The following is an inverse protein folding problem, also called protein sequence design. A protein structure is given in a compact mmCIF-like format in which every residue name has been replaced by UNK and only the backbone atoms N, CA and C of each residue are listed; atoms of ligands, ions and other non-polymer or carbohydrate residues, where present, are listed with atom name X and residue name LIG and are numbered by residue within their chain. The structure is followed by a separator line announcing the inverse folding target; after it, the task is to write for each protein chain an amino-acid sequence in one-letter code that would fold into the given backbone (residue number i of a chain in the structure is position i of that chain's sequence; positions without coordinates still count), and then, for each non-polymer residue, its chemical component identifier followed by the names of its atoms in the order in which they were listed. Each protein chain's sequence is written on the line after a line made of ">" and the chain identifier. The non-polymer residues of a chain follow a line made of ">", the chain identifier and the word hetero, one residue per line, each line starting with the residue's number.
data_IF_084663389194
#
_entry.id   IF_084663389194
#
_cell.length_a   1.000
_cell.length_b   1.000
_cell.length_c   1.000
_cell.angle_alpha   90.00
_cell.angle_beta   90.00
_cell.angle_gamma   90.00
#
_symmetry.space_group_name_H-M   'P 1'
#
loop_
_entity.id
_entity.type
_entity.pdbx_description
1 polymer ?
#
# COMPACT_ATOMS: atom_id res chain seq x y z
N UNK A 1 5.91 -6.64 -41.36
CA UNK A 1 6.87 -6.99 -42.78
C UNK A 1 7.83 -5.77 -42.38
N UNK A 2 8.68 -5.88 -43.49
CA UNK A 2 10.28 -4.82 -43.55
C UNK A 2 10.13 -3.41 -44.05
N UNK A 3 8.92 -3.06 -44.03
CA UNK A 3 8.01 -1.44 -44.63
C UNK A 3 7.38 -1.18 -43.40
N UNK A 4 7.30 -1.60 -42.34
CA UNK A 4 6.42 -0.82 -41.44
C UNK A 4 7.21 -0.77 -40.71
N UNK A 5 7.00 0.59 -40.29
CA UNK A 5 8.36 0.98 -38.91
C UNK A 5 7.25 1.92 -37.56
N UNK A 6 6.50 0.97 -37.06
CA UNK A 6 5.37 1.34 -36.12
C UNK A 6 4.93 2.38 -36.52
N UNK A 7 4.21 3.26 -35.35
CA UNK A 7 2.95 4.08 -35.36
C UNK A 7 2.54 4.19 -34.09
N UNK A 8 2.16 5.37 -34.06
CA UNK A 8 1.47 6.30 -32.57
C UNK A 8 0.39 7.37 -33.06
N UNK A 9 -0.57 8.41 -31.97
CA UNK A 9 -1.44 8.60 -31.94
C UNK A 9 -0.57 10.07 -31.95
N UNK A 10 -0.87 10.94 -32.74
CA UNK A 10 -0.15 12.62 -32.38
C UNK A 10 -1.01 13.71 -31.59
N UNK A 11 -0.40 15.02 -31.33
CA UNK A 11 -1.41 15.37 -30.36
C UNK A 11 -2.63 16.36 -30.78
N UNK A 12 -2.53 16.16 -32.62
CA UNK A 12 -4.01 16.50 -33.09
C UNK A 12 -4.82 14.88 -32.88
N UNK A 13 -4.72 13.64 -32.53
CA UNK A 13 -5.39 12.78 -32.13
C UNK A 13 -5.71 12.28 -33.45
N UNK A 14 -4.51 12.36 -34.35
CA UNK A 14 -4.46 11.49 -36.28
C UNK A 14 -3.72 10.54 -35.59
N UNK A 15 -3.76 9.11 -36.02
CA UNK A 15 -2.92 7.77 -36.64
C UNK A 15 -1.92 8.41 -37.49
N UNK A 16 -0.58 8.46 -36.83
CA UNK A 16 0.61 8.63 -37.77
C UNK A 16 0.93 7.00 -37.82
N UNK A 17 1.17 6.87 -39.36
CA UNK A 17 1.42 5.18 -39.05
C UNK A 17 3.11 5.32 -40.24
N UNK A 18 4.15 5.14 -39.84
CA UNK A 18 5.67 5.07 -40.25
C UNK A 18 5.92 4.24 -41.22
N UNK A 19 6.28 4.07 -42.21
CA UNK A 19 7.02 3.12 -43.16
C UNK A 19 8.51 3.85 -43.60
N UNK A 20 9.16 2.51 -43.90
CA UNK A 20 10.43 2.59 -44.26
C UNK A 20 10.58 3.18 -45.95
N UNK A 21 9.67 3.26 -46.64
CA UNK A 21 8.99 3.15 -48.10
C UNK A 21 8.44 4.67 -48.14
N UNK A 22 8.65 5.30 -49.26
CA UNK A 22 8.04 5.93 -50.08
C UNK A 22 6.38 5.58 -51.27
N UNK A 23 6.65 4.51 -51.56
CA UNK A 23 6.14 3.53 -52.52
C UNK A 23 4.74 3.58 -51.97
N UNK A 24 4.13 4.24 -53.57
CA UNK A 24 2.54 5.04 -53.34
C UNK A 24 1.67 4.06 -52.96
N UNK A 25 1.54 2.79 -54.28
CA UNK A 25 0.59 1.80 -53.51
C UNK A 25 0.80 1.23 -52.43
N UNK A 26 1.92 1.30 -51.78
CA UNK A 26 1.64 0.68 -50.18
C UNK A 26 1.28 1.78 -49.22
N UNK A 27 1.30 3.15 -49.41
CA UNK A 27 0.90 4.42 -48.73
C UNK A 27 -0.30 4.25 -48.67
N UNK A 28 -1.23 3.81 -50.38
CA UNK A 28 -2.69 3.98 -50.22
C UNK A 28 -3.39 2.79 -50.06
N UNK A 29 -3.12 1.23 -49.74
CA UNK A 29 -3.06 0.17 -49.13
C UNK A 29 -3.24 0.80 -47.51
N UNK A 30 -2.44 1.01 -46.63
CA UNK A 30 -2.18 1.63 -45.93
C UNK A 30 -3.22 2.74 -45.41
N UNK A 31 -3.54 3.53 -45.89
CA UNK A 31 -4.89 4.49 -45.90
C UNK A 31 -5.88 3.84 -46.18
N UNK A 32 -6.21 3.47 -46.96
CA UNK A 32 -7.90 2.32 -47.26
C UNK A 32 -7.83 1.40 -46.47
N UNK A 33 -6.86 0.81 -45.62
CA UNK A 33 -7.27 -0.48 -44.69
C UNK A 33 -7.63 0.33 -43.46
N UNK A 34 -6.76 1.34 -43.39
CA UNK A 34 -7.31 2.41 -41.30
C UNK A 34 -8.49 2.99 -41.73
N UNK A 35 -9.42 3.49 -43.01
CA UNK A 35 -10.33 4.24 -42.81
C UNK A 35 -9.98 5.41 -43.65
N UNK A 36 -8.91 6.48 -43.88
CA UNK A 36 -8.94 7.53 -44.28
C UNK A 36 -8.47 8.64 -43.57
N UNK A 37 -9.59 8.51 -42.80
CA UNK A 37 -9.94 9.90 -41.83
C UNK A 37 -9.09 9.90 -40.66
N UNK A 38 -8.38 10.90 -40.12
CA UNK A 38 -7.42 11.08 -39.65
C UNK A 38 -5.76 10.10 -39.48
N UNK A 39 -5.57 10.05 -40.70
CA UNK A 39 -4.28 8.89 -40.98
C UNK A 39 -3.61 10.27 -41.31
N UNK A 40 -2.24 9.75 -40.62
CA UNK A 40 -0.91 10.38 -41.32
C UNK A 40 0.23 8.98 -42.11
N UNK A 41 0.56 9.48 -42.76
CA UNK A 41 1.86 8.39 -43.54
C UNK A 41 3.07 9.69 -42.89
N UNK A 42 3.98 8.84 -42.67
CA UNK A 42 5.33 9.37 -41.58
C UNK A 42 6.67 8.42 -42.28
N UNK A 43 7.43 9.24 -43.43
CA UNK A 43 8.98 7.81 -43.94
C UNK A 43 9.52 7.96 -42.70
N UNK A 44 10.15 6.88 -42.54
CA UNK A 44 11.05 6.67 -41.74
C UNK A 44 12.42 5.78 -41.72
N UNK A 45 13.26 5.77 -41.50
CA UNK A 45 14.99 4.59 -42.18
C UNK A 45 14.43 3.31 -41.24
N UNK A 46 14.38 3.16 -40.37
CA UNK A 46 14.43 1.74 -39.67
C UNK A 46 13.02 1.21 -39.51
N UNK A 47 12.59 0.24 -40.04
CA UNK A 47 11.56 -0.83 -40.08
C UNK A 47 11.47 -0.97 -38.18
N UNK A 48 9.91 -1.61 -38.01
CA UNK A 48 9.53 -1.75 -36.36
C UNK A 48 10.73 -3.15 -36.28
N UNK A 49 10.86 -4.06 -37.38
CA UNK A 49 11.31 -5.36 -36.94
C UNK A 49 12.82 -5.38 -36.24
N UNK A 50 13.39 -4.34 -37.50
CA UNK A 50 14.69 -3.85 -36.72
C UNK A 50 14.92 -3.29 -35.65
N UNK A 51 14.17 -2.01 -35.15
CA UNK A 51 14.04 -1.56 -34.00
C UNK A 51 13.47 -2.82 -32.61
N UNK A 52 12.87 -3.58 -33.06
CA UNK A 52 12.69 -5.21 -32.03
C UNK A 52 13.61 -5.79 -32.25
N UNK A 53 14.19 -6.30 -32.69
CA UNK A 53 15.79 -6.78 -32.95
C UNK A 53 16.90 -6.13 -32.36
N UNK A 54 16.86 -4.96 -32.52
CA UNK A 54 17.69 -4.21 -31.69
C UNK A 54 17.62 -4.13 -29.98
N UNK A 55 16.02 -4.26 -29.56
CA UNK A 55 15.71 -3.80 -28.42
C UNK A 55 15.77 -4.97 -27.95
N UNK A 56 15.25 -6.44 -28.65
CA UNK A 56 15.38 -7.56 -27.56
C UNK A 56 17.16 -8.03 -27.91
N UNK A 57 17.93 -7.77 -28.69
CA UNK A 57 19.99 -7.63 -28.00
C UNK A 57 20.02 -7.20 -26.94
N UNK A 58 19.57 -5.89 -26.94
CA UNK A 58 19.88 -5.44 -25.89
C UNK A 58 19.40 -5.38 -24.36
N UNK A 59 18.02 -5.75 -24.52
CA UNK A 59 17.03 -6.34 -23.70
C UNK A 59 17.72 -7.54 -22.69
N UNK A 60 18.19 -8.88 -23.98
CA UNK A 60 18.92 -9.97 -23.25
C UNK A 60 19.90 -9.42 -22.64
N UNK A 61 20.81 -8.63 -23.11
CA UNK A 61 22.35 -8.36 -22.14
C UNK A 61 21.93 -7.74 -20.84
N UNK A 62 20.81 -7.19 -20.57
CA UNK A 62 20.49 -5.99 -19.59
C UNK A 62 21.15 -7.27 -18.01
N UNK A 63 20.97 -8.30 -17.88
CA UNK A 63 21.01 -9.38 -17.20
C UNK A 63 22.50 -9.58 -16.77
N UNK A 64 23.47 -9.74 -18.38
CA UNK A 64 24.75 -9.65 -18.28
C UNK A 64 25.56 -9.11 -17.39
N UNK A 65 27.07 -9.30 -16.64
CA UNK A 65 27.61 -8.53 -16.06
C UNK A 65 28.05 -7.47 -16.43
N UNK A 66 27.94 -7.52 -17.82
CA UNK A 66 28.73 -5.93 -18.34
C UNK A 66 27.77 -5.44 -18.23
N UNK A 67 26.36 -5.00 -18.71
CA UNK A 67 25.06 -4.17 -18.18
C UNK A 67 24.32 -4.46 -16.98
N UNK A 68 24.74 -4.99 -15.98
CA UNK A 68 23.68 -5.55 -14.98
C UNK A 68 23.91 -4.37 -13.69
N UNK A 69 22.48 -3.55 -13.26
CA UNK A 69 22.34 -2.40 -12.57
C UNK A 69 22.82 -1.35 -13.79
N UNK A 70 23.52 -1.09 -14.85
CA UNK A 70 23.77 0.32 -15.80
C UNK A 70 22.80 0.44 -16.51
N UNK A 71 21.94 -0.36 -17.30
CA UNK A 71 20.86 -0.11 -18.02
C UNK A 71 19.79 -0.40 -16.80
N UNK A 72 19.21 0.66 -17.36
CA UNK A 72 17.82 1.20 -16.60
C UNK A 72 16.69 0.86 -17.21
N UNK A 73 16.67 1.22 -18.47
CA UNK A 73 15.49 1.45 -19.09
C UNK A 73 15.92 0.95 -20.56
N UNK A 74 14.91 0.85 -21.45
CA UNK A 74 14.88 -0.51 -22.66
C UNK A 74 13.74 0.13 -23.75
N UNK A 75 13.33 0.91 -24.25
CA UNK A 75 11.96 1.07 -25.06
C UNK A 75 12.14 1.80 -26.88
N UNK A 76 11.37 1.02 -27.30
CA UNK A 76 11.08 1.51 -28.60
C UNK A 76 10.07 3.32 -28.84
N UNK A 77 11.16 4.06 -29.37
CA UNK A 77 10.15 5.43 -29.63
C UNK A 77 10.05 5.49 -31.59
N UNK A 78 8.80 4.96 -31.41
CA UNK A 78 7.97 5.14 -33.00
C UNK A 78 8.07 6.72 -33.29
N UNK A 79 8.06 7.56 -32.52
CA UNK A 79 8.02 9.22 -32.93
C UNK A 79 9.35 9.15 -33.79
N UNK A 80 10.35 9.04 -32.83
CA UNK A 80 11.78 9.50 -33.18
C UNK A 80 12.43 7.91 -34.14
N UNK A 81 11.68 7.09 -34.14
CA UNK A 81 12.24 5.49 -34.87
C UNK A 81 13.28 5.41 -34.64
N UNK A 82 13.47 5.09 -33.21
CA UNK A 82 14.62 4.55 -32.25
C UNK A 82 14.26 4.13 -31.21
N UNK A 83 15.50 2.93 -30.95
CA UNK A 83 15.22 1.93 -29.85
C UNK A 83 16.19 2.89 -28.84
N UNK A 84 15.65 3.63 -27.26
CA UNK A 84 15.83 4.49 -26.36
C UNK A 84 16.67 3.02 -25.51
N UNK A 85 17.66 3.81 -25.13
CA UNK A 85 19.14 3.08 -23.87
C UNK A 85 19.05 4.04 -22.77
N UNK A 86 18.46 3.71 -21.67
CA UNK A 86 19.02 4.87 -20.24
C UNK A 86 19.99 4.27 -19.57
N UNK A 87 20.93 4.36 -19.56
CA UNK A 87 21.64 4.01 -18.72
C UNK A 87 22.33 4.90 -17.41
N UNK A 88 22.57 4.31 -16.61
CA UNK A 88 23.30 5.14 -15.16
C UNK A 88 24.63 5.43 -15.52
N UNK A 89 25.47 5.04 -16.32
CA UNK A 89 27.20 4.94 -16.39
C UNK A 89 27.00 4.87 -18.05
N UNK A 90 27.21 5.92 -18.59
CA UNK A 90 27.37 6.10 -20.21
C UNK A 90 29.40 5.29 -20.68
N UNK A 91 30.03 5.24 -19.63
CA UNK A 91 30.94 4.60 -20.16
C UNK A 91 31.02 3.23 -20.67
N UNK A 92 29.52 2.93 -20.60
CA UNK A 92 29.58 1.33 -21.70
C UNK A 92 28.47 1.59 -22.91
N UNK A 93 28.98 2.55 -23.30
CA UNK A 93 27.99 3.33 -24.60
C UNK A 93 28.49 2.33 -25.76
N UNK A 94 30.11 2.32 -25.95
CA UNK A 94 30.28 1.12 -27.02
C UNK A 94 30.03 -0.57 -26.95
N UNK A 95 30.05 -0.76 -25.42
CA UNK A 95 29.51 -1.82 -25.64
C UNK A 95 27.54 -2.12 -25.69
N UNK A 96 27.12 -1.12 -25.75
CA UNK A 96 25.73 -1.24 -26.05
C UNK A 96 25.70 -0.90 -27.24
N UNK A 97 26.63 -0.42 -28.15
CA UNK A 97 26.43 -0.13 -29.77
C UNK A 97 27.02 -1.17 -30.51
N UNK A 98 27.50 -2.28 -29.51
CA UNK A 98 27.99 -3.46 -30.11
C UNK A 98 27.23 -4.85 -30.19
N UNK A 99 26.31 -3.91 -29.58
CA UNK A 99 25.16 -5.63 -28.84
C UNK A 99 23.65 -5.18 -30.13
N UNK A 100 24.36 -4.37 -31.26
CA UNK A 100 23.34 -4.09 -32.38
C UNK A 100 24.16 -4.30 -33.41
N UNK A 101 22.87 -4.57 -34.83
CA UNK A 101 23.15 -4.77 -36.01
C UNK A 101 23.77 -3.04 -36.43
N UNK A 102 23.17 -2.09 -36.39
CA UNK A 102 23.40 -0.74 -36.69
C UNK A 102 23.16 0.15 -35.46
N UNK A 103 24.10 0.95 -34.98
CA UNK A 103 24.09 1.97 -33.76
C UNK A 103 23.42 2.89 -34.12
N UNK A 104 23.27 3.29 -35.79
CA UNK A 104 22.49 4.65 -36.04
C UNK A 104 21.07 3.98 -35.69
N UNK A 105 20.58 3.33 -35.30
CA UNK A 105 18.89 2.74 -34.61
C UNK A 105 18.76 3.35 -33.44
N UNK A 106 19.74 3.32 -32.24
CA UNK A 106 19.55 3.55 -30.79
C UNK A 106 19.93 4.58 -30.79
N UNK A 107 19.41 5.14 -29.46
CA UNK A 107 20.22 6.37 -28.66
C UNK A 107 20.15 5.76 -27.55
N UNK A 108 21.07 6.49 -26.90
CA UNK A 108 21.75 6.01 -25.57
C UNK A 108 21.79 7.37 -24.69
N UNK A 109 21.10 7.56 -23.79
CA UNK A 109 21.06 8.68 -22.68
C UNK A 109 20.96 8.17 -21.47
N UNK A 110 21.80 9.42 -20.14
CA UNK A 110 21.73 9.47 -19.11
C UNK A 110 20.77 8.85 -18.67
N UNK A 111 20.34 7.83 -18.03
CA UNK A 111 18.76 8.09 -16.74
C UNK A 111 18.88 9.13 -15.98
N UNK A 112 17.71 9.90 -16.03
CA UNK A 112 17.21 10.64 -15.25
C UNK A 112 16.30 10.55 -14.05
N UNK A 113 15.78 8.74 -13.73
CA UNK A 113 15.10 8.46 -12.83
C UNK A 113 15.18 7.13 -12.83
N UNK A 114 14.35 6.48 -12.03
CA UNK A 114 14.55 4.86 -11.84
C UNK A 114 13.15 4.68 -11.79
N UNK A 115 12.86 3.23 -11.96
CA UNK A 115 11.73 2.70 -11.74
C UNK A 115 11.64 2.25 -10.29
N UNK A 116 10.62 2.05 -9.57
CA UNK A 116 10.18 1.96 -8.21
C UNK A 116 9.38 1.43 -8.03
N UNK A 117 9.21 -0.07 -7.30
CA UNK A 117 7.85 -0.75 -6.98
C UNK A 117 6.97 0.82 -6.52
N UNK A 118 5.62 0.12 -6.74
CA UNK A 118 4.47 1.04 -5.89
C UNK A 118 4.29 0.20 -4.53
N UNK A 119 4.22 1.02 -3.75
CA UNK A 119 3.61 0.73 -2.21
C UNK A 119 2.34 1.06 -1.83
N UNK A 120 1.58 -0.12 -1.29
CA UNK A 120 0.46 0.10 -1.11
C UNK A 120 0.36 0.69 0.52
N UNK A 121 -0.13 1.77 0.57
CA UNK A 121 -0.11 2.04 1.89
C UNK A 121 -1.29 1.67 3.00
N UNK A 122 -1.22 0.99 4.18
CA UNK A 122 -2.39 1.02 4.95
C UNK A 122 -2.71 1.99 5.97
N UNK A 123 -3.99 1.79 6.02
CA UNK A 123 -4.45 3.26 6.60
C UNK A 123 -5.11 3.01 8.20
N UNK A 124 -4.92 3.36 8.91
CA UNK A 124 -5.29 3.77 10.49
C UNK A 124 -7.23 3.32 9.96
N UNK A 125 -8.17 2.68 10.78
CA UNK A 125 -9.40 1.99 10.19
C UNK A 125 -10.03 1.25 8.81
N UNK A 126 -8.62 0.73 8.33
CA UNK A 126 -8.33 -0.13 7.32
C UNK A 126 -8.75 -1.65 7.80
N UNK A 127 -8.49 -2.48 7.25
CA UNK A 127 -8.59 -4.01 7.19
C UNK A 127 -7.47 -4.55 7.48
N UNK A 128 -7.52 -5.60 8.24
CA UNK A 128 -6.41 -6.42 8.60
C UNK A 128 -6.84 -7.68 9.00
N UNK A 129 -6.71 -8.91 8.32
CA UNK A 129 -7.46 -10.27 8.59
C UNK A 129 -6.48 -10.92 8.94
N UNK A 130 -6.85 -12.20 9.73
CA UNK A 130 -5.66 -13.15 9.92
C UNK A 130 -6.40 -14.53 9.58
N UNK A 131 -5.16 -14.82 8.78
CA UNK A 131 -5.69 -15.85 7.96
C UNK A 131 -5.71 -17.19 8.99
N UNK A 132 -6.66 -17.76 8.91
CA UNK A 132 -7.16 -19.30 9.50
C UNK A 132 -7.32 -20.58 8.56
N UNK A 133 -6.28 -21.24 8.57
CA UNK A 133 -6.12 -22.32 7.61
C UNK A 133 -5.43 -22.69 6.74
N UNK A 134 -5.41 -23.74 5.68
CA UNK A 134 -4.26 -24.19 4.57
C UNK A 134 -5.37 -23.84 3.30
N UNK A 135 -6.39 -23.77 2.73
CA UNK A 135 -7.08 -23.80 1.69
C UNK A 135 -7.49 -22.22 1.39
N UNK A 136 -8.00 -22.23 0.34
CA UNK A 136 -8.03 -20.64 -0.96
C UNK A 136 -9.36 -20.51 -0.64
N UNK A 137 -10.20 -21.36 0.78
CA UNK A 137 -11.87 -20.67 1.46
C UNK A 137 -11.08 -20.56 2.94
N UNK A 138 -10.10 -20.27 3.26
CA UNK A 138 -10.08 -20.17 4.76
C UNK A 138 -10.90 -18.50 5.65
N UNK A 139 -11.26 -19.05 6.22
CA UNK A 139 -12.31 -18.08 6.94
C UNK A 139 -11.41 -16.95 7.66
N UNK A 140 -11.27 -15.81 7.53
CA UNK A 140 -10.19 -14.93 8.26
C UNK A 140 -11.26 -14.09 9.29
N UNK A 141 -10.41 -14.41 10.36
CA UNK A 141 -10.58 -13.32 11.44
C UNK A 141 -10.01 -11.62 10.96
N UNK A 142 -10.92 -10.81 11.00
CA UNK A 142 -11.38 -9.64 10.42
C UNK A 142 -11.13 -8.74 11.14
N UNK A 143 -9.94 -7.67 11.42
CA UNK A 143 -10.07 -6.58 12.52
C UNK A 143 -9.83 -5.38 11.57
N UNK A 144 -10.16 -4.53 12.65
CA UNK A 144 -9.62 -3.02 11.85
C UNK A 144 -8.27 -2.73 12.49
N UNK A 145 -7.36 -1.82 11.80
CA UNK A 145 -5.85 -1.04 11.61
C UNK A 145 -6.33 -0.15 13.25
N UNK A 146 -5.07 0.00 13.89
CA UNK A 146 -5.67 0.97 14.93
C UNK A 146 -4.46 1.90 14.76
N UNK A 147 -3.31 1.69 15.10
CA UNK A 147 -2.16 2.44 14.47
C UNK A 147 -1.11 2.54 13.65
N UNK A 148 -0.02 2.84 13.22
CA UNK A 148 1.13 2.39 12.88
C UNK A 148 2.18 2.41 14.03
N UNK A 149 3.01 1.45 14.35
CA UNK A 149 3.84 1.37 15.55
C UNK A 149 5.50 0.50 15.14
N UNK A 150 6.01 0.57 15.58
CA UNK A 150 7.39 0.18 15.22
C UNK A 150 7.98 -0.58 17.05
N UNK A 151 8.72 -1.70 17.09
CA UNK A 151 8.85 -2.23 18.38
C UNK A 151 10.84 -2.53 18.07
N UNK A 152 11.23 -2.64 19.24
CA UNK A 152 12.51 -3.77 19.33
C UNK A 152 12.20 -5.17 19.41
N UNK A 153 12.59 -6.18 18.45
CA UNK A 153 12.59 -7.35 18.85
C UNK A 153 13.47 -7.95 19.85
N UNK A 154 13.62 -9.17 19.71
CA UNK A 154 13.94 -9.98 20.68
C UNK A 154 15.74 -9.89 20.38
N UNK A 155 16.17 -9.44 19.13
CA UNK A 155 17.50 -9.80 18.65
C UNK A 155 17.85 -8.43 18.43
N UNK A 156 17.45 -7.39 18.81
CA UNK A 156 17.19 -6.03 18.99
C UNK A 156 17.37 -5.20 17.83
N UNK A 157 17.05 -5.50 16.81
CA UNK A 157 16.14 -4.72 15.45
C UNK A 157 14.80 -3.87 15.95
N UNK A 158 15.40 -2.84 15.44
CA UNK A 158 13.71 -2.25 15.07
C UNK A 158 12.56 -3.02 13.80
N UNK A 159 11.60 -2.95 14.10
CA UNK A 159 10.73 -3.37 13.25
C UNK A 159 8.98 -2.60 13.32
N UNK A 160 8.61 -2.54 12.39
CA UNK A 160 7.71 -1.38 11.74
C UNK A 160 6.33 -2.27 11.77
N UNK A 161 4.70 -1.63 12.25
CA UNK A 161 4.05 -2.97 11.48
C UNK A 161 3.09 -1.76 12.16
N UNK A 162 2.03 -3.01 12.27
CA UNK A 162 0.48 -2.27 12.63
C UNK A 162 -0.05 -2.57 14.31
N UNK A 163 -0.93 -1.71 15.02
CA UNK A 163 -1.39 -2.40 16.23
C UNK A 163 -3.03 -2.70 15.92
N UNK A 164 -3.34 -4.13 16.17
CA UNK A 164 -5.08 -3.96 15.99
C UNK A 164 -5.66 -4.78 17.11
N UNK A 165 -6.49 -5.16 17.31
CA UNK A 165 -7.00 -6.46 18.67
C UNK A 165 -6.46 -7.31 19.08
N UNK A 166 -6.23 -8.00 20.13
CA UNK A 166 -5.79 -9.32 20.25
C UNK A 166 -6.26 -10.37 20.88
N UNK A 167 -7.75 -9.96 20.64
CA UNK A 167 -8.76 -11.24 21.19
C UNK A 167 -8.65 -12.40 19.45
N UNK A 168 -9.01 -13.33 19.54
CA UNK A 168 -9.20 -14.53 18.38
C UNK A 168 -7.65 -14.51 17.73
N UNK A 169 -6.74 -13.60 17.95
CA UNK A 169 -5.44 -13.41 17.46
C UNK A 169 -4.40 -14.53 17.50
N UNK A 170 -4.20 -15.59 16.98
CA UNK A 170 -3.09 -16.87 17.05
C UNK A 170 -1.71 -16.16 16.16
N UNK A 171 -0.60 -16.39 17.20
CA UNK A 171 0.41 -15.33 16.97
C UNK A 171 1.18 -16.33 15.89
N UNK A 172 2.22 -15.98 15.10
CA UNK A 172 3.26 -16.24 13.90
C UNK A 172 2.10 -16.55 12.79
N UNK A 173 1.20 -16.93 12.75
CA UNK A 173 -0.12 -16.87 11.46
C UNK A 173 0.11 -15.24 10.47
N UNK A 174 0.01 -15.92 9.14
CA UNK A 174 -0.34 -14.53 8.34
C UNK A 174 -0.85 -13.39 8.53
N UNK A 175 -0.77 -12.34 8.10
CA UNK A 175 -1.71 -11.15 8.56
C UNK A 175 -1.94 -10.67 6.89
N UNK A 176 -3.09 -10.87 6.67
CA UNK A 176 -3.40 -10.49 5.22
C UNK A 176 -4.39 -8.92 4.96
N UNK A 177 -4.35 -8.68 4.13
CA UNK A 177 -5.29 -6.88 3.44
C UNK A 177 -6.43 -7.70 3.36
N UNK A 178 -6.56 -6.62 3.20
CA UNK A 178 -8.36 -6.45 2.08
C UNK A 178 -7.95 -6.66 0.43
N UNK A 179 -8.33 -8.12 0.08
CA UNK A 179 -7.78 -8.80 -1.42
C UNK A 179 -6.93 -9.59 -1.22
N UNK A 180 -6.45 -9.64 0.21
CA UNK A 180 -5.96 -11.33 0.44
C UNK A 180 -4.56 -11.31 0.51
N UNK A 181 -3.54 -10.12 0.06
CA UNK A 181 -2.40 -9.92 -0.17
C UNK A 181 -1.73 -10.19 1.54
N UNK A 182 -0.57 -10.37 1.20
CA UNK A 182 -0.04 -11.16 2.19
C UNK A 182 0.99 -9.37 2.73
N UNK A 183 0.61 -9.02 3.82
CA UNK A 183 0.76 -8.18 4.68
C UNK A 183 2.01 -7.83 5.74
N UNK A 184 2.41 -9.34 6.25
CA UNK A 184 3.10 -9.46 7.61
C UNK A 184 2.49 -10.32 8.16
N UNK A 185 3.01 -10.46 9.45
CA UNK A 185 3.24 -11.77 10.47
C UNK A 185 2.37 -11.36 11.86
N UNK A 186 1.59 -11.64 12.63
CA UNK A 186 1.29 -11.59 13.84
C UNK A 186 2.48 -11.82 14.90
N UNK A 187 3.41 -10.73 15.71
CA UNK A 187 4.12 -11.48 16.57
C UNK A 187 4.28 -10.77 17.70
N UNK A 188 3.36 -10.08 18.48
CA UNK A 188 2.88 -10.15 20.06
C UNK A 188 1.24 -10.28 20.01
N UNK A 189 0.63 -10.80 21.10
CA UNK A 189 -0.25 -10.71 21.57
C UNK A 189 -0.31 -10.19 23.20
N UNK A 190 -1.26 -9.41 23.68
CA UNK A 190 -1.71 -9.20 24.78
C UNK A 190 -3.17 -9.34 25.22
N UNK A 191 -3.65 -9.90 25.74
CA UNK A 191 -5.31 -10.45 25.88
C UNK A 191 -5.47 -10.50 27.50
N UNK A 192 -5.96 -8.91 28.16
CA UNK A 192 -6.34 -9.56 29.66
C UNK A 192 -6.03 -8.36 30.19
N UNK A 193 -6.23 -8.13 32.08
CA UNK A 193 -5.31 -6.70 32.87
C UNK A 193 -6.14 -5.97 31.62
N UNK A 194 -4.92 -4.64 31.44
CA UNK A 194 -5.26 -3.42 30.50
C UNK A 194 -4.84 -3.81 29.41
N UNK A 195 -5.21 -4.79 28.69
CA UNK A 195 -4.97 -4.96 27.40
C UNK A 195 -5.40 -5.77 26.28
N UNK A 196 -6.29 -5.82 25.40
CA UNK A 196 -6.10 -6.16 24.26
C UNK A 196 -6.16 -5.77 22.74
N UNK A 197 -4.52 -6.37 22.85
CA UNK A 197 -3.22 -5.95 21.83
C UNK A 197 -2.82 -6.54 20.77
N UNK A 198 -2.75 -6.72 19.59
CA UNK A 198 -1.88 -7.15 18.89
C UNK A 198 -0.81 -6.60 17.63
N UNK A 199 0.06 -7.14 17.74
CA UNK A 199 1.27 -6.31 16.78
C UNK A 199 1.46 -7.57 15.64
N UNK A 200 1.24 -6.43 14.47
CA UNK A 200 1.21 -7.45 13.03
C UNK A 200 2.38 -6.65 12.48
N UNK A 201 3.58 -7.39 12.51
CA UNK A 201 5.29 -6.77 12.05
C UNK A 201 4.92 -6.90 10.41
N UNK A 202 5.31 -5.78 9.77
CA UNK A 202 5.42 -5.91 8.40
C UNK A 202 6.74 -6.58 7.53
N UNK A 203 6.35 -7.73 6.65
CA UNK A 203 7.56 -8.45 6.18
C UNK A 203 7.62 -8.51 4.65
N UNK A 204 6.63 -8.10 3.98
CA UNK A 204 5.96 -7.50 2.59
C UNK A 204 6.22 -5.96 2.68
N UNK A 205 7.58 -5.96 1.63
CA UNK A 205 8.92 -4.60 1.60
C UNK A 205 7.70 -3.95 0.37
N UNK A 206 6.07 -4.48 -0.11
CA UNK A 206 5.29 -4.06 -0.85
C UNK A 206 4.35 -3.18 -0.44
N UNK A 207 4.26 -3.06 1.21
CA UNK A 207 3.07 -2.45 1.74
C UNK A 207 4.04 -1.25 2.87
N UNK A 208 3.48 -0.39 3.26
CA UNK A 208 3.65 0.72 4.25
C UNK A 208 2.81 0.92 4.33
N UNK A 209 2.87 1.64 6.04
CA UNK A 209 1.46 2.31 6.91
C UNK A 209 1.85 3.75 6.85
N UNK A 210 0.75 4.40 6.54
CA UNK A 210 0.67 5.80 7.03
C UNK A 210 0.01 6.44 7.85
N UNK A 211 0.20 7.53 8.50
CA UNK A 211 -0.94 7.74 9.72
C UNK A 211 -2.17 8.94 8.88
N UNK A 212 -2.33 8.82 7.33
CA UNK A 212 -3.62 9.24 7.08
C UNK A 212 -4.89 8.17 7.44
N UNK A 213 -6.03 8.71 8.49
CA UNK A 213 -7.04 7.96 8.98
C UNK A 213 -7.75 7.94 7.68
N UNK A 214 -8.15 6.75 7.65
CA UNK A 214 -9.31 6.27 6.56
C UNK A 214 -10.57 6.93 7.00
N UNK A 215 -11.12 7.74 5.76
CA UNK A 215 -12.84 7.82 5.77
C UNK A 215 -12.73 8.96 6.39
N UNK A 216 -12.04 9.81 6.85
CA UNK A 216 -11.82 11.05 7.64
C UNK A 216 -11.35 12.36 6.34
N UNK A 217 -10.00 11.34 5.82
CA UNK A 217 -9.02 12.45 4.65
C UNK A 217 -8.23 13.12 6.36
N UNK A 218 -8.31 13.29 6.96
CA UNK A 218 -7.43 13.97 8.12
C UNK A 218 -5.81 12.58 8.56
N UNK A 219 -4.77 13.17 9.44
CA UNK A 219 -3.76 12.27 9.76
C UNK A 219 -3.58 12.61 11.33
N UNK A 220 -3.30 11.28 11.73
CA UNK A 220 -2.22 11.56 13.05
C UNK A 220 -0.73 12.22 13.27
N UNK A 221 -0.77 13.13 13.97
CA UNK A 221 0.49 13.17 14.87
C UNK A 221 1.25 12.51 14.68
N UNK A 222 2.43 12.34 13.92
CA UNK A 222 3.32 10.89 13.91
C UNK A 222 4.36 11.08 15.18
N UNK A 223 4.00 10.08 15.97
CA UNK A 223 5.16 9.98 17.28
C UNK A 223 4.08 10.37 18.77
N UNK A 224 2.91 10.49 18.60
CA UNK A 224 2.20 11.37 19.39
C UNK A 224 1.12 10.46 20.12
N UNK A 225 0.81 10.17 21.02
CA UNK A 225 -0.60 9.66 21.80
C UNK A 225 -0.92 10.62 22.51
N UNK A 226 -2.36 10.52 23.18
CA UNK A 226 -2.94 11.50 24.30
C UNK A 226 -2.83 10.43 25.73
N UNK A 227 -2.26 11.21 26.48
CA UNK A 227 -1.87 10.46 27.95
C UNK A 227 -2.90 10.32 28.50
N UNK A 228 -3.40 9.24 29.17
CA UNK A 228 -4.74 8.95 30.58
C UNK A 228 -4.64 9.99 31.06
N UNK A 229 -3.71 11.05 31.82
CA UNK A 229 -3.96 12.07 32.43
C UNK A 229 -4.35 13.08 32.07
N UNK A 230 -4.86 13.20 30.32
CA UNK A 230 -5.08 14.68 29.78
C UNK A 230 -6.27 14.09 29.37
N UNK A 231 -6.99 12.77 29.72
CA UNK A 231 -8.45 12.31 29.42
C UNK A 231 -9.26 12.90 30.34
N UNK A 232 -9.95 12.88 29.88
CA UNK A 232 -11.59 13.63 30.70
C UNK A 232 -12.90 13.03 30.68
N UNK A 233 -13.72 12.77 31.14
CA UNK A 233 -15.39 12.31 30.81
C UNK A 233 -15.86 13.31 30.40
N UNK A 234 -16.54 13.46 29.31
CA UNK A 234 -17.69 13.92 28.61
C UNK A 234 -16.72 14.65 27.39
N UNK A 235 -15.41 14.38 27.20
CA UNK A 235 -14.18 15.03 26.00
C UNK A 235 -14.73 13.99 24.64
N UNK A 236 -14.82 14.48 23.61
CA UNK A 236 -15.02 13.79 22.84
C UNK A 236 -14.18 12.88 21.83
N UNK A 237 -13.98 11.66 21.16
CA UNK A 237 -13.49 10.81 20.82
C UNK A 237 -13.82 10.16 19.47
N UNK A 238 -13.22 10.78 18.23
CA UNK A 238 -13.68 9.59 17.40
C UNK A 238 -12.78 7.90 17.38
N UNK A 239 -13.70 6.96 16.47
CA UNK A 239 -13.41 6.06 16.35
C UNK A 239 -13.17 5.97 14.70
N UNK A 240 -12.80 4.97 14.33
CA UNK A 240 -12.43 4.90 12.56
C UNK A 240 -12.20 3.14 12.85
N UNK A 241 -13.08 2.52 11.89
CA UNK A 241 -13.30 1.25 11.99
C UNK A 241 -13.71 0.50 10.19
N UNK A 242 -13.59 -0.87 10.31
CA UNK A 242 -13.67 -0.95 8.70
C UNK A 242 -15.12 -1.51 8.40
N UNK A 243 -15.81 -1.48 9.30
CA UNK A 243 -17.98 -1.84 9.63
C UNK A 243 -18.39 -0.62 9.60
N UNK A 244 -18.56 -0.10 10.72
CA UNK A 244 -19.06 1.78 11.07
C UNK A 244 -18.56 2.40 10.58
N UNK A 245 -16.83 2.70 9.94
CA UNK A 245 -16.39 3.65 9.34
C UNK A 245 -16.14 4.45 10.67
N UNK A 246 -15.97 5.80 10.39
CA UNK A 246 -16.28 7.10 11.19
C UNK A 246 -16.86 7.64 11.61
N UNK A 247 -17.10 7.32 13.55
CA UNK A 247 -17.95 7.59 14.44
C UNK A 247 -17.47 8.43 15.13
N UNK A 248 -18.36 9.31 15.97
CA UNK A 248 -18.02 10.13 17.12
C UNK A 248 -18.67 10.01 18.08
N UNK A 249 -18.14 10.41 19.55
CA UNK A 249 -18.57 10.15 20.60
C UNK A 249 -18.03 11.05 21.61
N UNK A 250 -18.45 10.49 23.02
CA UNK A 250 -17.81 11.30 24.51
C UNK A 250 -17.36 10.17 25.29
N UNK A 251 -16.26 10.05 25.68
CA UNK A 251 -15.81 9.63 26.68
C UNK A 251 -16.98 9.02 28.53
N UNK A 252 -17.46 8.67 28.28
CA UNK A 252 -18.26 7.83 29.75
C UNK A 252 -17.64 7.41 31.07
N UNK A 253 -16.87 7.28 30.89
CA UNK A 253 -15.28 6.57 31.86
C UNK A 253 -14.00 6.59 31.73
N UNK A 254 -13.20 6.34 32.36
CA UNK A 254 -11.76 5.96 32.44
C UNK A 254 -11.36 5.38 33.00
N UNK A 255 -11.74 4.90 33.89
CA UNK A 255 -11.59 3.23 34.32
C UNK A 255 -12.62 2.71 34.74
N UNK A 256 -13.11 1.86 33.28
CA UNK A 256 -13.90 0.94 32.79
C UNK A 256 -13.11 -0.55 33.22
N UNK A 257 -13.74 -1.70 34.09
CA UNK A 257 -13.48 -2.71 33.98
C UNK A 257 -14.94 -4.01 33.12
N UNK A 258 -14.29 -4.59 32.56
CA UNK A 258 -15.30 -6.16 31.84
C UNK A 258 -14.78 -7.25 31.76
N UNK A 259 -15.34 -8.01 31.49
CA UNK A 259 -15.16 -9.33 30.88
C UNK A 259 -16.16 -9.70 29.41
N UNK A 260 -14.91 -10.14 28.91
CA UNK A 260 -16.00 -10.31 27.37
C UNK A 260 -16.08 -11.46 26.93
N UNK A 261 -17.46 -11.56 26.56
CA UNK A 261 -18.38 -12.51 26.09
C UNK A 261 -17.77 -13.39 25.56
N UNK A 262 -17.66 -14.69 25.99
CA UNK A 262 -16.99 -16.20 25.65
C UNK A 262 -15.70 -15.79 25.72
N UNK A 263 -14.69 -14.96 26.88
CA UNK A 263 -13.77 -15.12 27.50
C UNK A 263 -13.81 -14.80 28.78
N UNK A 264 -12.75 -15.94 29.97
CA UNK A 264 -12.33 -15.81 30.93
C UNK A 264 -11.47 -14.53 31.52
N UNK A 265 -10.74 -13.83 30.83
CA UNK A 265 -10.14 -12.67 30.76
C UNK A 265 -10.97 -11.73 31.30
N UNK A 266 -10.34 -11.04 32.62
CA UNK A 266 -10.92 -9.72 33.37
C UNK A 266 -9.83 -8.48 32.42
N UNK A 267 -10.78 -7.61 32.27
CA UNK A 267 -10.31 -6.54 31.62
C UNK A 267 -10.02 -5.26 32.69
N UNK A 268 -9.28 -4.46 32.88
CA UNK A 268 -9.42 -3.09 33.85
C UNK A 268 -8.75 -1.70 32.66
N UNK A 269 -9.07 -0.84 33.30
CA UNK A 269 -8.34 0.64 33.05
C UNK A 269 -8.44 0.57 31.75
N UNK A 270 -9.46 0.30 31.00
CA UNK A 270 -10.64 0.71 29.38
C UNK A 270 -10.99 1.90 29.98
N UNK A 271 -11.08 2.11 28.52
CA UNK A 271 -12.17 3.62 28.64
C UNK A 271 -13.68 2.87 27.86
N UNK A 272 -14.77 3.49 28.50
CA UNK A 272 -16.17 3.69 27.99
C UNK A 272 -16.30 4.81 27.30
N UNK A 273 -17.07 4.63 26.39
CA UNK A 273 -17.44 5.64 25.32
C UNK A 273 -18.67 5.52 24.46
N UNK A 274 -19.41 6.89 23.90
CA UNK A 274 -20.56 6.38 23.51
C UNK A 274 -20.27 6.56 21.61
N UNK A 275 -19.15 6.45 21.26
CA UNK A 275 -19.22 6.30 19.72
C UNK A 275 -19.47 4.82 19.08
N UNK A 276 -20.22 5.11 18.10
CA UNK A 276 -21.00 3.80 17.62
C UNK A 276 -19.80 2.38 17.40
N UNK A 277 -19.96 1.53 17.49
CA UNK A 277 -18.98 0.37 17.00
C UNK A 277 -19.81 -0.84 16.52
N UNK A 278 -19.11 -2.12 16.10
CA UNK A 278 -20.09 -3.34 15.29
C UNK A 278 -19.15 -4.41 15.35
N UNK A 279 -19.47 -5.57 14.79
CA UNK A 279 -18.17 -6.51 14.72
C UNK A 279 -17.60 -5.98 13.64
N UNK A 280 -16.17 -6.44 13.52
CA UNK A 280 -15.44 -5.92 12.39
C UNK A 280 -13.87 -4.54 12.65
N UNK A 281 -15.21 -3.98 13.78
CA UNK A 281 -14.59 -2.84 14.54
C UNK A 281 -13.28 -2.87 15.37
N UNK A 282 -13.07 -4.00 15.81
CA UNK A 282 -11.72 -4.55 16.56
C UNK A 282 -10.76 -4.06 16.21
N UNK A 283 -10.32 -3.83 17.24
CA UNK A 283 -8.61 -3.02 16.81
C UNK A 283 -8.93 -1.95 16.42
N UNK A 284 -9.77 -1.05 15.51
CA UNK A 284 -9.54 -0.16 14.68
C UNK A 284 -9.20 1.57 16.34
N UNK A 285 -8.69 2.41 15.25
CA UNK A 285 -7.91 3.58 16.04
C UNK A 285 -9.22 4.29 16.89
N UNK A 286 -9.15 4.65 17.70
CA UNK A 286 -9.70 5.36 18.97
C UNK A 286 -8.66 6.65 18.51
N UNK A 287 -8.97 7.82 18.71
CA UNK A 287 -8.27 9.40 18.37
C UNK A 287 -9.05 10.41 18.98
N UNK A 288 -8.21 11.25 19.13
CA UNK A 288 -8.74 12.87 19.92
C UNK A 288 -8.26 13.92 19.18
N UNK A 289 -8.75 15.08 18.83
CA UNK A 289 -7.88 16.28 18.79
C UNK A 289 -7.47 16.77 20.30
N UNK A 290 -6.46 17.33 19.85
CA UNK A 290 -5.21 17.96 21.23
C UNK A 290 -4.74 18.87 20.51
N UNK A 291 -5.30 20.04 20.72
CA UNK A 291 -5.06 21.49 20.56
C UNK A 291 -4.74 21.66 18.75
N UNK A 292 -5.76 21.29 18.33
CA UNK A 292 -5.62 20.96 16.62
C UNK A 292 -4.78 20.10 16.15
N UNK A 293 -4.19 19.01 16.64
CA UNK A 293 -3.57 17.44 16.25
C UNK A 293 -4.22 16.42 16.92
N UNK A 294 -4.93 15.83 15.57
CA UNK A 294 -5.44 14.37 16.26
C UNK A 294 -4.06 13.88 16.77
N UNK A 295 -4.64 13.09 17.75
CA UNK A 295 -3.41 12.15 18.00
C UNK A 295 -4.10 10.88 18.72
N UNK A 296 -3.62 9.15 18.87
CA UNK A 296 -3.86 8.58 19.15
C UNK A 296 -4.12 8.32 20.37
N UNK A 297 -5.62 7.83 20.78
CA UNK A 297 -5.82 7.88 21.97
C UNK A 297 -6.04 6.12 22.59
N UNK A 298 -6.22 5.44 21.44
CA UNK A 298 -6.65 3.73 21.85
C UNK A 298 -6.66 3.21 20.75
N UNK A 299 -7.36 1.54 20.57
CA UNK A 299 -7.87 0.53 20.24
C UNK A 299 -9.36 0.56 20.48
N UNK A 300 -10.46 0.31 19.55
CA UNK A 300 -11.72 -0.39 20.22
C UNK A 300 -11.20 -1.70 19.97
N UNK A 301 -12.01 -2.17 21.19
CA UNK A 301 -12.34 -3.46 21.68
C UNK A 301 -13.25 -4.12 21.23
N UNK A 302 -14.55 -3.27 21.84
CA UNK A 302 -15.78 -4.07 21.34
C UNK A 302 -16.94 -3.19 21.57
N UNK A 303 -17.84 -3.42 21.49
CA UNK A 303 -19.35 -2.65 22.01
C UNK A 303 -20.19 -3.55 23.00
N UNK A 304 -20.76 -2.78 23.94
CA UNK A 304 -21.63 -2.79 24.86
C UNK A 304 -23.26 -2.91 24.32
N UNK A 305 -24.14 -4.09 24.42
CA UNK A 305 -25.26 -4.07 23.85
C UNK A 305 -26.41 -4.31 25.17
N UNK A 306 -27.54 -4.04 25.19
CA UNK A 306 -28.32 -4.25 25.85
C UNK A 306 -28.77 -6.11 26.00
N UNK A 307 -28.86 -6.75 26.92
CA UNK A 307 -29.04 -8.23 26.81
C UNK A 307 -30.48 -8.64 26.82
N UNK A 308 -31.31 -7.89 26.31
CA UNK A 308 -32.47 -8.31 26.25
C UNK A 308 -33.13 -7.51 24.82
N UNK A 309 -32.65 -5.95 24.71
CA UNK A 309 -32.71 -5.89 23.81
C UNK A 309 -31.78 -5.94 21.82
N UNK A 310 -30.61 -6.03 22.58
CA UNK A 310 -29.50 -6.35 21.85
C UNK A 310 -28.85 -5.19 21.34
N UNK A 311 -29.51 -3.82 21.79
CA UNK A 311 -29.31 -2.28 21.47
C UNK A 311 -28.12 -1.94 22.00
N UNK A 312 -27.64 -1.15 21.03
CA UNK A 312 -26.12 -0.83 21.05
C UNK A 312 -26.26 0.27 22.33
N UNK A 313 -25.48 0.30 23.90
CA UNK A 313 -25.59 1.23 24.63
C UNK A 313 -23.79 1.81 24.37
N UNK A 314 -23.01 1.20 24.34
CA UNK A 314 -21.43 1.74 24.25
C UNK A 314 -20.66 1.07 23.73
N UNK A 315 -19.12 1.92 23.14
CA UNK A 315 -18.05 1.11 22.59
C UNK A 315 -16.70 1.19 24.20
N UNK A 316 -16.35 0.24 24.14
CA UNK A 316 -15.06 0.15 25.14
C UNK A 316 -13.74 0.39 24.18
N UNK A 317 -12.43 1.31 24.61
CA UNK A 317 -11.31 1.07 24.25
C UNK A 317 -10.17 1.24 25.04
N UNK A 318 -9.32 0.25 24.35
CA UNK A 318 -7.87 0.54 25.59
C UNK A 318 -7.17 1.68 25.07
N UNK A 319 -6.48 1.93 26.31
CA UNK A 319 -5.58 3.29 26.10
C UNK A 319 -4.26 3.23 25.31
N UNK A 320 -4.10 3.75 24.18
CA UNK A 320 -2.57 3.76 23.90
C UNK A 320 -1.71 3.99 24.61
N UNK A 321 -1.85 4.74 25.77
CA UNK A 321 -0.37 4.80 26.88
C UNK A 321 -0.35 3.29 27.59
N UNK A 322 -0.91 2.25 27.71
CA UNK A 322 -0.91 1.03 28.10
C UNK A 322 -0.38 0.31 27.54
N UNK A 323 -0.52 0.50 26.01
CA UNK A 323 -0.04 -0.31 24.52
C UNK A 323 1.54 0.18 25.02
N UNK A 324 1.82 1.29 24.86
CA UNK A 324 3.21 1.86 24.84
C UNK A 324 3.94 1.29 26.01
N UNK A 325 3.61 1.71 27.24
CA UNK A 325 4.10 1.67 28.22
C UNK A 325 4.35 0.02 28.72
N UNK A 326 3.42 -0.92 28.31
CA UNK A 326 3.29 -2.21 29.22
C UNK A 326 4.07 -3.11 27.53
N UNK A 327 4.50 -2.80 26.57
CA UNK A 327 4.50 -3.62 25.51
C UNK A 327 5.66 -2.81 24.55
N UNK A 328 6.36 -1.78 24.67
CA UNK A 328 7.05 -0.99 24.31
C UNK A 328 7.13 -0.75 22.42
N UNK A 329 5.35 -0.36 22.05
CA UNK A 329 5.51 -0.29 20.47
C UNK A 329 5.39 1.42 20.90
N UNK A 330 5.88 1.58 19.65
CA UNK A 330 5.90 3.39 19.55
C UNK A 330 5.25 3.94 18.73
N UNK A 331 4.52 4.73 18.54
CA UNK A 331 3.80 5.34 17.39
C UNK A 331 4.72 5.80 16.50
N UNK A 332 4.91 6.37 14.66
CA UNK A 332 5.51 6.95 14.17
C UNK A 332 4.97 7.56 12.97
#
# INVERSE_FOLDING_TARGET
>A
GKKYAGAYIDDNNNLVVNLTTSDKQIQDEVLNKTGKENVLISQKQYSYEELLNAYHNIVNKMQSDEFEGKVSQVYVDEINNKVVVETTDLSIREKIENAVLDAGCINIQKSKGKAVATKTYLKPGGYIGLEEGTDMYSLTTDYSIGWRGWRINNAGNKTEGLVTAGHDVTIHKQAKTYGGGDYGKFVLKRFGGKLDMSFVQRTNKNYGETNTIKFSGSSLKGGYYVRSSSMAVGQKVYKVGMTTKLTTGKILSLNHSYTLEGYKEKFNDCVLASYKSDVGDSGGLVYMDANGEYRIAGNNVCKNVDRETKQFLSSIFIKAENIIKDVDIMPY
#
